data_IF_251406910549
#
_entry.id   IF_251406910549
#
_cell.length_a   1.000
_cell.length_b   1.000
_cell.length_c   1.000
_cell.angle_alpha   90.00
_cell.angle_beta   90.00
_cell.angle_gamma   90.00
#
_symmetry.space_group_name_H-M   'P 1'
#
loop_
_entity.id
_entity.type
_entity.pdbx_description
1 polymer ?
#
# COMPACT_ATOMS: atom_id res chain seq x y z
N UNK A 1 19.87 -18.51 10.99
CA UNK A 1 18.63 -18.41 10.49
C UNK A 1 17.99 -17.17 9.20
N UNK A 2 18.34 -18.12 8.29
CA UNK A 2 18.50 -17.78 6.82
C UNK A 2 16.97 -16.72 6.84
N UNK A 3 16.79 -15.69 6.40
CA UNK A 3 15.45 -15.08 5.88
C UNK A 3 15.42 -15.70 4.63
N UNK A 4 14.43 -16.55 4.07
CA UNK A 4 13.86 -17.12 3.09
C UNK A 4 13.31 -15.68 2.15
N UNK A 5 13.28 -15.54 0.65
CA UNK A 5 12.45 -14.19 0.32
C UNK A 5 11.17 -14.17 0.54
N UNK A 6 10.44 -15.16 0.95
CA UNK A 6 9.22 -15.40 1.34
C UNK A 6 8.69 -14.37 2.49
N UNK A 7 9.70 -14.93 3.63
CA UNK A 7 9.55 -13.99 4.83
C UNK A 7 9.85 -12.64 4.63
N UNK A 8 10.42 -12.57 3.60
CA UNK A 8 11.06 -10.74 3.16
C UNK A 8 9.64 -10.05 2.80
N UNK A 9 9.25 -10.67 1.82
CA UNK A 9 8.16 -10.48 0.94
C UNK A 9 7.21 -10.28 1.43
N UNK A 10 6.55 -11.36 2.59
CA UNK A 10 5.65 -11.04 3.55
C UNK A 10 5.89 -9.69 4.88
N UNK A 11 7.07 -9.59 5.28
CA UNK A 11 7.46 -8.00 6.33
C UNK A 11 7.53 -7.29 5.04
N UNK A 12 7.40 -6.78 4.03
CA UNK A 12 7.12 -5.64 2.90
C UNK A 12 5.74 -5.63 2.82
N UNK A 13 4.77 -6.58 2.28
CA UNK A 13 3.52 -6.79 2.33
C UNK A 13 2.68 -5.97 3.86
N UNK A 14 3.26 -6.50 4.89
CA UNK A 14 2.43 -6.05 6.41
C UNK A 14 3.08 -4.49 6.68
N UNK A 15 4.75 -4.48 6.03
CA UNK A 15 4.97 -2.85 6.42
C UNK A 15 4.50 -2.01 5.30
N UNK A 16 3.87 -2.36 4.30
CA UNK A 16 2.90 -1.75 3.15
C UNK A 16 1.18 -1.35 3.94
N UNK A 17 0.94 -2.53 4.08
CA UNK A 17 -0.79 -1.99 4.93
C UNK A 17 -0.12 -0.88 6.38
N UNK A 18 0.59 -1.36 7.08
CA UNK A 18 0.77 -0.35 8.51
C UNK A 18 0.87 0.77 7.62
N UNK A 19 1.83 1.12 6.89
CA UNK A 19 1.95 2.30 6.13
C UNK A 19 0.60 2.95 5.62
N UNK A 20 -0.12 2.88 4.93
CA UNK A 20 -1.65 2.73 3.97
C UNK A 20 -3.01 3.34 5.31
N UNK A 21 -2.64 2.31 6.35
CA UNK A 21 -3.57 2.74 7.32
C UNK A 21 -2.97 3.88 8.00
N UNK A 22 -2.08 4.27 8.24
CA UNK A 22 -1.79 5.27 8.99
C UNK A 22 -1.55 6.76 8.16
N UNK A 23 -1.69 6.42 6.88
CA UNK A 23 -1.94 7.11 5.68
C UNK A 23 -4.07 7.42 5.89
N UNK A 24 -4.45 6.67 5.92
CA UNK A 24 -5.86 6.57 6.30
C UNK A 24 -6.23 7.53 7.29
N UNK A 25 -5.55 7.16 8.39
CA UNK A 25 -5.82 7.99 9.93
C UNK A 25 -5.48 9.19 9.72
N UNK A 26 -4.32 9.89 9.52
CA UNK A 26 -3.74 11.03 8.28
C UNK A 26 -4.64 11.56 7.61
N UNK A 27 -5.26 11.82 6.68
CA UNK A 27 -6.01 11.68 5.77
C UNK A 27 -7.56 12.22 6.32
N UNK A 28 -7.97 11.94 7.53
CA UNK A 28 -9.07 11.25 8.65
C UNK A 28 -10.27 10.45 7.34
N UNK A 29 -9.67 9.67 6.70
CA UNK A 29 -10.78 8.95 5.99
C UNK A 29 -11.88 8.01 6.77
N UNK A 30 -12.73 7.57 6.73
CA UNK A 30 -13.80 7.05 7.30
C UNK A 30 -13.35 5.55 7.52
N UNK A 31 -13.77 4.53 8.80
CA UNK A 31 -13.12 3.27 8.85
C UNK A 31 -13.91 2.50 7.61
N UNK A 32 -15.48 3.04 7.50
CA UNK A 32 -15.89 1.84 6.10
C UNK A 32 -15.28 2.31 4.83
N UNK A 33 -14.27 3.78 4.74
CA UNK A 33 -14.46 4.08 3.19
C UNK A 33 -13.20 3.39 2.80
N UNK A 34 -14.32 3.04 1.32
CA UNK A 34 -12.91 2.29 0.54
C UNK A 34 -11.88 3.61 -0.03
N UNK A 35 -10.98 3.19 -0.25
CA UNK A 35 -9.64 3.77 -0.96
C UNK A 35 -9.27 3.24 -2.53
N UNK A 36 -8.50 3.94 -3.09
CA UNK A 36 -7.78 3.67 -4.04
C UNK A 36 -5.84 4.12 -3.76
N UNK A 37 -5.00 3.27 -3.99
CA UNK A 37 -3.55 3.06 -3.86
C UNK A 37 -3.22 3.18 -5.19
N UNK A 38 -2.03 4.49 -5.53
CA UNK A 38 -1.06 4.17 -6.02
C UNK A 38 -0.17 4.36 -5.53
N UNK A 39 1.41 3.49 -5.43
CA UNK A 39 2.56 3.75 -5.38
C UNK A 39 3.17 3.32 -6.29
N UNK A 40 4.58 4.30 -5.70
CA UNK A 40 6.15 4.05 -6.70
C UNK A 40 7.00 3.24 -5.86
N UNK A 41 7.79 2.42 -5.93
CA UNK A 41 8.62 1.25 -5.71
C UNK A 41 9.50 1.02 -5.93
N UNK A 42 10.23 0.12 -5.44
CA UNK A 42 11.33 -0.63 -6.34
C UNK A 42 10.83 -2.29 -6.40
N UNK A 43 11.38 -3.11 -7.50
CA UNK A 43 11.07 -4.22 -7.53
C UNK A 43 10.77 -5.24 -6.94
N UNK A 44 11.72 -5.08 -5.37
CA UNK A 44 11.34 -6.10 -4.32
C UNK A 44 9.96 -5.27 -3.53
N UNK A 45 9.53 -4.74 -3.77
CA UNK A 45 8.15 -3.78 -2.83
C UNK A 45 7.01 -4.38 -3.83
N UNK A 46 7.38 -4.27 -4.93
CA UNK A 46 6.67 -4.30 -6.34
C UNK A 46 5.96 -5.89 -6.47
N UNK A 47 7.50 -6.71 -6.42
CA UNK A 47 6.52 -8.34 -6.18
C UNK A 47 6.11 -8.34 -4.96
N UNK A 48 6.59 -8.23 -3.76
CA UNK A 48 5.64 -8.63 -2.67
C UNK A 48 4.31 -7.73 -2.14
N UNK A 49 3.95 -6.43 -2.88
CA UNK A 49 2.80 -6.74 -2.75
C UNK A 49 1.44 -6.71 -3.80
N UNK A 50 2.43 -7.11 -4.86
CA UNK A 50 1.32 -8.11 -5.92
C UNK A 50 1.12 -9.60 -5.41
N UNK A 51 2.33 -9.99 -4.82
CA UNK A 51 1.99 -11.36 -3.81
C UNK A 51 1.06 -11.12 -3.03
N UNK A 52 0.80 -10.28 -2.48
CA UNK A 52 0.35 -9.96 -1.49
C UNK A 52 -1.08 -9.51 -1.69
N UNK A 53 -1.45 -8.63 -2.89
CA UNK A 53 -2.60 -7.62 -3.47
C UNK A 53 -3.91 -8.06 -2.68
N UNK A 54 -4.12 -9.46 -2.42
CA UNK A 54 -5.48 -9.62 -1.76
C UNK A 54 -5.66 -9.42 -0.39
N UNK A 55 -4.57 -9.40 0.28
CA UNK A 55 -4.60 -9.19 1.96
C UNK A 55 -4.65 -8.18 1.98
N UNK A 56 -3.10 -6.89 1.31
CA UNK A 56 -3.31 -6.04 1.31
C UNK A 56 -4.69 -5.01 0.94
N UNK A 57 -5.43 -5.51 -0.20
CA UNK A 57 -6.81 -4.84 -0.28
C UNK A 57 -7.50 -5.42 1.16
N UNK A 58 -7.83 -6.18 1.38
CA UNK A 58 -8.64 -6.78 2.59
C UNK A 58 -8.60 -6.11 3.55
N UNK A 59 -7.68 -5.65 3.90
CA UNK A 59 -6.88 -4.99 5.62
C UNK A 59 -6.82 -3.54 5.06
N UNK A 60 -6.90 -2.62 4.00
CA UNK A 60 -6.40 -1.64 3.91
C UNK A 60 -7.95 -0.58 3.10
N UNK A 61 -9.01 -1.75 3.35
CA UNK A 61 -10.03 -1.47 1.98
C UNK A 61 -10.11 -1.00 0.97
N UNK A 62 -8.78 -0.76 0.13
CA UNK A 62 -8.54 -1.16 -1.26
C UNK A 62 -9.15 -1.18 -2.29
N UNK A 63 -9.60 -0.60 -2.93
CA UNK A 63 -10.52 -1.25 -4.33
C UNK A 63 -9.19 -1.16 -5.68
N UNK A 64 -8.50 -0.62 -5.65
CA UNK A 64 -7.00 -0.38 -6.52
C UNK A 64 -5.99 -0.65 -5.77
N UNK A 65 -5.10 -1.17 -6.38
CA UNK A 65 -3.36 -1.02 -5.68
C UNK A 65 -2.31 -1.06 -6.64
N UNK A 66 -2.24 0.19 -7.63
CA UNK A 66 -1.71 -0.18 -8.56
C UNK A 66 0.24 0.32 -8.66
N UNK A 67 0.99 -0.15 -9.08
CA UNK A 67 2.35 0.55 -8.79
C UNK A 67 2.38 1.38 -10.14
N UNK A 68 2.73 2.44 -9.98
CA UNK A 68 2.68 3.90 -10.46
C UNK A 68 4.48 4.77 -10.01
N UNK A 69 5.01 4.40 -11.32
CA UNK A 69 6.22 4.56 -10.98
C UNK A 69 6.64 6.25 -11.32
N UNK A 70 5.92 6.99 -11.93
CA UNK A 70 5.21 8.36 -12.30
C UNK A 70 4.63 9.03 -11.25
N UNK A 71 4.17 8.37 -10.14
CA UNK A 71 2.85 9.28 -9.41
C UNK A 71 3.47 10.22 -8.51
N UNK A 72 3.14 11.61 -9.04
CA UNK A 72 3.36 12.51 -8.82
C UNK A 72 2.50 12.87 -7.36
N UNK A 73 2.83 13.34 -6.20
CA UNK A 73 2.31 13.95 -4.73
C UNK A 73 2.19 13.15 -3.96
N UNK A 74 1.63 12.95 -2.84
CA UNK A 74 1.53 11.84 -1.63
C UNK A 74 2.34 11.97 -0.96
N UNK A 75 2.74 10.99 -0.23
CA UNK A 75 4.15 11.07 1.23
C UNK A 75 4.86 9.47 0.92
N UNK A 76 6.06 9.77 1.15
CA UNK A 76 7.28 9.24 0.67
C UNK A 76 7.70 8.42 1.97
N UNK A 77 7.46 7.04 2.15
CA UNK A 77 7.51 6.06 3.53
C UNK A 77 8.51 5.14 3.53
N UNK A 78 9.39 4.89 4.42
CA UNK A 78 10.34 3.63 4.14
C UNK A 78 9.58 2.58 4.63
N UNK A 79 9.70 1.32 3.67
CA UNK A 79 9.49 0.35 3.76
C UNK A 79 10.84 -1.16 4.09
N UNK A 80 11.22 -1.00 4.92
CA UNK A 80 12.42 -1.87 5.40
C UNK A 80 13.72 -1.48 4.82
N UNK A 81 14.22 -0.10 4.44
CA UNK A 81 15.04 0.40 3.29
C UNK A 81 14.88 0.37 2.35
N UNK A 82 13.68 0.38 2.01
CA UNK A 82 13.22 0.28 0.57
C UNK A 82 12.06 1.40 0.67
N UNK A 83 12.62 3.22 -0.23
CA UNK A 83 11.57 4.12 -0.25
C UNK A 83 10.54 3.87 -1.17
N UNK A 84 9.69 4.26 -0.92
CA UNK A 84 8.18 4.17 -1.33
C UNK A 84 7.33 5.48 -1.54
N UNK A 85 6.72 5.80 -2.43
CA UNK A 85 5.73 6.54 -2.68
C UNK A 85 4.56 6.37 -2.44
N UNK A 86 3.47 6.79 -1.98
CA UNK A 86 2.18 6.43 -1.71
C UNK A 86 1.32 7.74 -1.36
N UNK A 87 0.16 6.96 -2.94
CA UNK A 87 -1.10 8.07 -2.68
C UNK A 87 -2.15 7.23 -2.58
N UNK A 88 -3.06 8.14 -2.12
CA UNK A 88 -4.71 7.65 -1.57
C UNK A 88 -5.19 7.79 -1.70
N UNK A 89 -6.70 7.41 -2.21
CA UNK A 89 -7.39 8.35 -2.92
C UNK A 89 -8.70 7.91 -2.19
N UNK A 90 -9.53 8.81 -2.01
CA UNK A 90 -11.03 8.18 -1.21
C UNK A 90 -11.75 7.59 -2.56
N UNK A 91 -11.79 6.39 -2.61
CA UNK A 91 -12.59 5.58 -3.92
C UNK A 91 -14.18 6.00 -3.94
N UNK A 92 -14.62 6.77 -4.70
CA UNK A 92 -16.12 7.60 -5.17
C UNK A 92 -16.74 5.91 -4.99
N UNK A 93 -17.49 5.89 -3.89
CA UNK A 93 -18.44 4.87 -4.12
C UNK A 93 -19.56 5.45 -4.48
N UNK A 94 -20.19 4.94 -5.53
CA UNK A 94 -20.85 5.37 -6.68
C UNK A 94 -22.15 5.38 -4.92
N UNK A 95 -22.55 6.90 -5.57
CA UNK A 95 -23.50 7.28 -4.42
C UNK A 95 -24.73 6.53 -5.28
N UNK A 96 -26.14 5.91 -4.45
CA UNK A 96 -26.97 5.93 -5.37
C UNK A 96 -27.97 6.73 -4.02
#
# INVERSE_FOLDING_TARGET
TTLTPELVEEGLAREFVSRVQNLRKAADFDVTQRIAIRFASDADVTAAVEKHAETIAAETLALSCVADPGVDGGETLDLNGHPCRFVIEKALGSGR
#
